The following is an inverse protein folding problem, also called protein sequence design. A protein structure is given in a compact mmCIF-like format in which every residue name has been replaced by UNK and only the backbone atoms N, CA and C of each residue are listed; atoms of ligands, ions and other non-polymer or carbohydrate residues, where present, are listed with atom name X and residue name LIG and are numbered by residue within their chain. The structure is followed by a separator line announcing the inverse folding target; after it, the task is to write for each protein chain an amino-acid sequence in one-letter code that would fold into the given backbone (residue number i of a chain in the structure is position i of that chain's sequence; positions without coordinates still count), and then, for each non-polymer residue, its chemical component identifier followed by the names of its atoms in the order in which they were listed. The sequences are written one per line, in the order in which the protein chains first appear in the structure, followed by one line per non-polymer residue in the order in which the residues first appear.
data_IF_508014649857
#
_entry.id   IF_508014649857
#
_cell.length_a   1.000
_cell.length_b   1.000
_cell.length_c   1.000
_cell.angle_alpha   90.00
_cell.angle_beta   90.00
_cell.angle_gamma   90.00
#
_symmetry.space_group_name_H-M   'P 1'
#
loop_
_entity.id
_entity.type
_entity.pdbx_description
1 polymer ?
#
# COMPACT_ATOMS: atom_id res chain seq x y z
N UNK A 1 -51.90 -21.28 34.28
CA UNK A 1 -51.52 -19.98 33.25
C UNK A 1 -49.86 -19.82 33.08
N UNK A 2 -49.54 -20.54 32.10
CA UNK A 2 -48.58 -20.72 31.43
C UNK A 2 -47.82 -19.45 31.00
N UNK A 3 -46.58 -18.56 31.18
CA UNK A 3 -46.12 -17.22 31.04
C UNK A 3 -45.39 -18.07 29.89
N UNK A 4 -45.18 -18.20 28.39
CA UNK A 4 -43.76 -17.79 27.78
C UNK A 4 -43.51 -16.81 27.59
N UNK A 5 -41.59 -17.10 27.97
CA UNK A 5 -41.01 -16.23 27.77
C UNK A 5 -40.37 -16.24 26.11
N UNK A 6 -40.51 -14.98 25.20
CA UNK A 6 -40.06 -15.21 24.39
C UNK A 6 -39.32 -14.12 24.17
N UNK A 7 -37.75 -14.68 23.99
CA UNK A 7 -36.12 -14.72 24.12
C UNK A 7 -35.98 -14.12 22.63
N UNK A 8 -36.17 -12.76 22.33
CA UNK A 8 -35.41 -12.22 21.05
C UNK A 8 -34.27 -11.97 20.84
N UNK A 9 -33.61 -12.75 20.02
CA UNK A 9 -32.32 -13.32 19.62
C UNK A 9 -31.82 -12.06 19.18
N UNK A 10 -31.08 -10.74 19.83
CA UNK A 10 -30.73 -9.68 19.16
C UNK A 10 -29.16 -10.36 18.11
N UNK A 11 -29.46 -10.81 17.12
CA UNK A 11 -28.17 -10.72 16.09
C UNK A 11 -27.66 -9.90 15.84
N UNK A 12 -26.55 -9.62 16.70
CA UNK A 12 -25.63 -8.32 16.23
C UNK A 12 -24.79 -8.57 14.94
N UNK A 13 -25.16 -7.90 13.92
CA UNK A 13 -23.78 -7.89 12.62
C UNK A 13 -23.49 -7.46 12.92
N UNK A 14 -22.33 -7.21 13.78
CA UNK A 14 -20.55 -6.83 13.57
C UNK A 14 -19.90 -7.73 12.52
N UNK A 15 -20.15 -7.29 11.58
CA UNK A 15 -18.99 -7.85 10.42
C UNK A 15 -19.54 -6.94 8.80
N UNK A 16 -18.39 -6.13 8.74
CA UNK A 16 -17.80 -5.59 6.84
C UNK A 16 -17.24 -5.21 6.91
N UNK A 17 -16.76 -3.93 7.67
CA UNK A 17 -16.05 -2.55 7.80
C UNK A 17 -14.18 -2.96 7.36
N UNK A 18 -13.85 -4.29 8.25
CA UNK A 18 -12.83 -3.91 8.35
C UNK A 18 -11.42 -5.16 6.78
N UNK A 19 -12.74 -5.50 5.96
CA UNK A 19 -12.18 -5.87 5.08
C UNK A 19 -11.75 -5.07 3.97
N UNK A 20 -12.36 -3.87 4.00
CA UNK A 20 -12.22 -2.54 2.75
C UNK A 20 -11.11 -1.98 2.76
N UNK A 21 -10.04 -2.06 3.68
CA UNK A 21 -9.12 -1.30 3.66
C UNK A 21 -7.57 -2.52 4.04
N UNK A 22 -8.15 -3.93 4.14
CA UNK A 22 -6.99 -4.41 4.12
C UNK A 22 -6.16 -4.73 3.11
N UNK A 23 -4.49 -4.95 3.25
CA UNK A 23 -3.76 -5.37 2.17
C UNK A 23 -3.19 -7.04 2.84
N UNK A 24 -2.88 -7.46 1.48
CA UNK A 24 -3.27 -8.97 1.69
C UNK A 24 -2.10 -9.51 0.10
N UNK A 25 -1.63 -10.56 -0.11
CA UNK A 25 -0.95 -11.00 -1.09
C UNK A 25 -1.42 -10.51 -2.63
N UNK A 26 -1.82 -10.04 -3.14
CA UNK A 26 -2.52 -9.87 -4.80
C UNK A 26 -3.29 -9.44 -4.24
N UNK A 27 -3.94 -8.42 -3.40
CA UNK A 27 -5.11 -7.77 -2.76
C UNK A 27 -5.03 -6.99 -1.95
N UNK A 28 -5.21 -5.28 -2.34
CA UNK A 28 -5.38 -4.14 -1.41
C UNK A 28 -6.79 -3.57 -1.47
N UNK A 29 -6.83 -3.71 -0.10
CA UNK A 29 -9.07 -3.24 -0.57
C UNK A 29 -9.51 -3.72 -1.35
N UNK A 30 -10.42 -3.10 -2.11
CA UNK A 30 -11.44 -3.53 -2.97
C UNK A 30 -10.72 -4.16 -4.08
N UNK A 31 -8.95 -4.00 -4.48
CA UNK A 31 -8.45 -4.39 -6.04
C UNK A 31 -7.72 -5.60 -5.63
N UNK A 32 -7.34 -6.43 -6.56
CA UNK A 32 -7.21 -7.16 -6.62
C UNK A 32 -6.23 -7.26 -7.89
N UNK A 33 -4.96 -8.44 -7.95
CA UNK A 33 -4.04 -7.76 -8.78
C UNK A 33 -4.13 -7.92 -10.32
N UNK A 34 -5.38 -8.86 -10.42
CA UNK A 34 -6.15 -8.88 -12.18
C UNK A 34 -6.93 -7.64 -12.71
N UNK A 35 -7.05 -6.48 -11.63
CA UNK A 35 -7.95 -5.36 -12.00
C UNK A 35 -7.29 -4.76 -12.68
N UNK A 36 -7.58 -4.19 -13.95
CA UNK A 36 -7.38 -3.57 -15.02
C UNK A 36 -8.05 -1.88 -14.90
N UNK A 37 -6.86 -0.99 -15.57
CA UNK A 37 -7.58 0.68 -15.56
C UNK A 37 -8.91 0.82 -15.53
N UNK A 38 -9.29 -0.18 -16.95
CA UNK A 38 -10.94 0.38 -17.15
C UNK A 38 -11.91 0.11 -16.03
N UNK A 39 -11.58 -0.98 -15.10
CA UNK A 39 -12.19 -1.55 -14.28
C UNK A 39 -12.39 -0.65 -13.08
N UNK A 40 -11.86 0.28 -12.84
CA UNK A 40 -11.62 1.39 -11.70
C UNK A 40 -12.81 2.16 -11.13
N UNK A 41 -13.36 3.07 -12.36
CA UNK A 41 -14.66 3.64 -12.13
C UNK A 41 -15.54 2.43 -11.42
N UNK A 42 -15.88 1.14 -11.64
CA UNK A 42 -16.81 0.66 -11.18
C UNK A 42 -16.34 -0.02 -10.03
N UNK A 43 -14.88 -0.50 -9.20
CA UNK A 43 -14.58 -0.45 -8.19
C UNK A 43 -14.86 0.68 -7.27
N UNK A 44 -14.21 2.47 -7.96
CA UNK A 44 -13.90 2.65 -6.48
C UNK A 44 -15.43 3.79 -6.94
N UNK A 45 -16.61 2.80 -7.46
CA UNK A 45 -17.97 4.36 -7.95
C UNK A 45 -18.39 5.02 -7.20
N UNK A 46 -18.16 4.65 -5.52
CA UNK A 46 -18.42 5.33 -4.62
C UNK A 46 -17.26 6.32 -4.10
N UNK A 47 -16.06 6.61 -4.40
CA UNK A 47 -14.86 7.18 -4.45
C UNK A 47 -14.43 7.95 -5.67
N UNK A 48 -13.71 9.52 -5.91
CA UNK A 48 -13.47 9.77 -6.46
C UNK A 48 -12.31 9.69 -7.67
N UNK A 49 -12.05 9.46 -8.77
CA UNK A 49 -10.56 9.37 -9.20
C UNK A 49 -10.19 10.28 -10.17
N UNK A 50 -8.88 10.81 -9.98
CA UNK A 50 -8.10 11.98 -10.47
C UNK A 50 -7.31 11.14 -11.02
N UNK A 51 -7.56 11.37 -12.63
CA UNK A 51 -6.08 10.71 -13.81
C UNK A 51 -5.72 11.92 -13.70
N UNK A 52 -3.99 11.47 -13.58
CA UNK A 52 -2.95 12.08 -14.54
C UNK A 52 -2.27 11.43 -15.20
N UNK A 53 -2.36 11.42 -16.35
CA UNK A 53 -2.12 11.12 -17.62
C UNK A 53 -0.99 11.92 -18.46
N UNK A 54 0.00 11.66 -18.67
CA UNK A 54 1.37 12.50 -19.54
C UNK A 54 1.00 13.40 -20.70
N UNK A 55 0.03 14.15 -20.99
CA UNK A 55 0.13 15.21 -21.69
C UNK A 55 1.20 16.03 -22.39
N UNK A 56 1.26 16.12 -23.95
CA UNK A 56 1.64 16.98 -24.77
C UNK A 56 3.74 16.37 -24.40
N UNK A 57 4.66 17.21 -24.27
CA UNK A 57 5.92 17.28 -24.15
C UNK A 57 6.55 16.27 -23.46
N UNK A 58 5.23 16.36 -21.69
CA UNK A 58 5.62 15.09 -20.90
C UNK A 58 4.87 13.84 -21.16
N UNK A 59 4.38 13.65 -22.26
CA UNK A 59 4.02 12.08 -22.26
C UNK A 59 4.58 11.15 -22.52
N UNK A 60 6.20 11.11 -22.33
CA UNK A 60 7.15 10.43 -21.99
C UNK A 60 7.90 10.37 -21.29
N UNK A 61 7.58 11.29 -20.04
CA UNK A 61 8.49 11.61 -18.90
C UNK A 61 7.93 11.31 -17.67
N UNK A 62 6.59 10.59 -17.40
CA UNK A 62 6.28 10.27 -15.92
C UNK A 62 5.06 9.26 -16.42
N UNK A 63 5.10 8.10 -15.32
CA UNK A 63 3.76 6.89 -15.87
C UNK A 63 2.36 7.30 -15.24
N UNK A 64 1.49 7.27 -16.43
CA UNK A 64 0.20 7.15 -15.99
C UNK A 64 -0.29 7.13 -14.08
N UNK A 65 -0.95 7.97 -13.50
CA UNK A 65 -1.43 7.92 -12.01
C UNK A 65 -2.98 7.97 -11.56
N UNK A 66 -3.39 7.20 -11.00
CA UNK A 66 -4.55 7.51 -10.89
C UNK A 66 -4.99 7.71 -9.13
N UNK A 67 -5.43 8.54 -8.62
CA UNK A 67 -5.20 8.78 -7.94
C UNK A 67 -6.67 9.04 -7.24
N UNK A 68 -7.13 7.83 -6.19
CA UNK A 68 -8.31 7.56 -5.02
C UNK A 68 -8.43 8.88 -3.83
N UNK A 69 -9.76 9.06 -3.97
CA UNK A 69 -9.79 9.81 -2.96
C UNK A 69 -11.52 9.06 -2.51
N UNK A 70 -11.12 8.99 -0.96
CA UNK A 70 -12.65 9.01 -0.25
C UNK A 70 -13.50 9.85 -0.82
N UNK A 71 -14.78 9.76 -0.35
CA UNK A 71 -15.84 10.94 -0.51
C UNK A 71 -15.86 11.58 0.22
N UNK A 72 -14.93 11.99 1.48
CA UNK A 72 -14.07 13.11 2.73
C UNK A 72 -12.85 13.73 2.06
N UNK A 73 -12.49 13.46 0.37
CA UNK A 73 -11.67 13.82 0.13
C UNK A 73 -10.31 13.83 0.21
N UNK A 74 -10.58 12.57 1.24
CA UNK A 74 -8.87 11.82 1.85
C UNK A 74 -8.09 11.21 1.01
N UNK A 75 -6.97 11.25 0.41
CA UNK A 75 -5.95 10.76 -0.72
C UNK A 75 -6.07 9.14 -0.57
N UNK A 76 -6.27 7.70 -0.57
CA UNK A 76 -6.17 6.41 -0.24
C UNK A 76 -5.32 6.13 -0.76
N UNK A 77 -4.92 6.19 -1.83
CA UNK A 77 -4.42 5.31 -3.09
C UNK A 77 -3.94 6.17 -4.27
N UNK A 78 -2.43 5.75 -4.90
CA UNK A 78 -1.98 6.11 -5.92
C UNK A 78 -1.70 5.09 -6.86
N UNK A 79 -2.64 4.49 -7.72
CA UNK A 79 -1.77 3.53 -8.72
C UNK A 79 -1.55 4.23 -9.63
N UNK A 80 -0.48 3.08 -10.37
CA UNK A 80 0.10 3.40 -12.16
C UNK A 80 0.15 1.98 -12.12
N UNK A 81 -0.54 1.70 -13.88
CA UNK A 81 -0.47 0.68 -14.43
C UNK A 81 0.49 -0.19 -14.93
N UNK A 82 0.48 -1.25 -15.56
CA UNK A 82 2.24 -1.42 -16.39
C UNK A 82 1.98 -1.08 -17.40
N UNK A 83 1.51 -0.44 -18.25
CA UNK A 83 1.41 0.45 -19.66
C UNK A 83 1.04 1.74 -19.40
N UNK A 84 1.38 2.84 -20.06
CA UNK A 84 0.62 4.04 -20.25
C UNK A 84 -0.34 3.98 -21.09
N UNK A 85 -1.56 4.64 -20.87
CA UNK A 85 -2.48 4.63 -22.14
C UNK A 85 -2.88 3.70 -22.55
N UNK A 86 -3.01 2.78 -22.17
CA UNK A 86 -3.94 1.28 -22.04
C UNK A 86 -4.61 1.21 -20.98
N UNK A 87 -6.17 1.65 -21.11
CA UNK A 87 -7.23 0.98 -20.62
C UNK A 87 -7.08 -0.86 -19.85
N UNK A 88 -6.76 -1.13 -20.78
CA UNK A 88 -6.85 -2.80 -20.66
C UNK A 88 -5.73 -3.67 -19.63
N UNK A 89 -4.77 -2.76 -19.46
CA UNK A 89 -3.75 -3.10 -18.29
C UNK A 89 -3.95 -3.20 -16.96
N UNK A 90 -3.20 -4.17 -16.34
CA UNK A 90 -3.60 -4.39 -14.63
C UNK A 90 -2.67 -3.44 -14.05
N UNK A 91 -3.22 -2.86 -12.94
CA UNK A 91 -2.31 -2.23 -11.72
C UNK A 91 -1.41 -3.09 -11.52
N UNK A 92 -0.18 -2.44 -11.74
CA UNK A 92 1.45 -2.64 -11.25
C UNK A 92 1.95 -2.30 -9.85
N UNK A 93 2.12 -0.99 -9.53
CA UNK A 93 1.86 -0.71 -8.41
C UNK A 93 1.16 0.54 -8.10
N UNK A 94 1.14 -0.19 -6.36
CA UNK A 94 0.15 1.21 -5.71
C UNK A 94 0.86 1.53 -4.85
N UNK A 95 0.51 2.80 -4.63
CA UNK A 95 0.87 3.81 -3.27
C UNK A 95 0.24 3.54 -2.16
N UNK A 96 0.31 3.47 -0.98
CA UNK A 96 -0.64 3.53 -0.08
C UNK A 96 -0.54 4.51 0.88
N UNK A 97 -1.43 5.55 0.58
CA UNK A 97 -1.59 6.85 1.42
C UNK A 97 -2.01 7.01 2.60
N UNK A 98 -3.10 6.33 2.71
CA UNK A 98 -4.16 6.58 3.71
C UNK A 98 -3.85 5.34 5.06
N UNK A 99 -3.57 5.76 6.31
CA UNK A 99 -3.22 4.55 7.07
C UNK A 99 -4.86 3.68 7.73
N UNK A 100 -5.66 3.99 6.99
CA UNK A 100 -6.64 3.05 7.02
C UNK A 100 -6.01 2.00 6.42
N UNK A 101 -5.46 1.98 5.17
CA UNK A 101 -5.05 1.03 5.14
C UNK A 101 -3.91 0.11 5.62
N UNK A 102 -4.60 -1.38 6.08
CA UNK A 102 -3.28 -1.72 7.00
C UNK A 102 -3.25 -3.52 7.16
N UNK A 103 -2.25 -4.04 6.56
CA UNK A 103 -1.45 -5.76 6.34
C UNK A 103 -2.84 -6.09 8.02
N UNK A 104 -2.65 -7.97 7.42
CA UNK A 104 -3.36 -8.49 8.55
C UNK A 104 -2.44 -8.43 9.92
N UNK A 105 -1.66 -8.18 9.83
CA UNK A 105 -0.32 -7.78 11.06
C UNK A 105 -0.30 -6.55 11.64
N UNK A 106 -1.42 -5.91 10.92
CA UNK A 106 -1.17 -4.09 11.41
C UNK A 106 -0.64 -2.95 10.91
N UNK A 107 0.71 -3.59 9.90
CA UNK A 107 1.41 -2.75 9.54
C UNK A 107 0.34 -1.68 8.06
N UNK A 108 0.58 -0.11 8.33
CA UNK A 108 0.47 0.52 7.59
C UNK A 108 1.29 1.66 7.73
N UNK A 109 1.06 3.14 6.46
CA UNK A 109 1.87 4.03 6.41
C UNK A 109 2.35 4.37 7.64
N UNK A 110 1.98 4.28 8.54
CA UNK A 110 2.79 5.44 10.01
C UNK A 110 3.85 4.43 10.56
N UNK A 111 3.88 3.10 10.19
CA UNK A 111 4.51 2.08 11.15
C UNK A 111 6.17 2.31 10.65
N UNK A 112 6.74 1.96 11.53
CA UNK A 112 8.44 1.85 11.79
C UNK A 112 8.71 0.56 11.37
N UNK A 113 10.57 0.38 10.85
CA UNK A 113 10.96 -0.45 10.40
C UNK A 113 11.44 -2.13 11.42
N UNK A 114 10.96 -1.53 12.76
CA UNK A 114 11.32 -2.65 13.57
C UNK A 114 9.72 -3.09 13.57
N UNK A 115 8.58 -2.74 13.74
CA UNK A 115 7.08 -3.30 13.76
C UNK A 115 7.26 -4.04 11.92
N UNK A 116 7.69 -3.71 11.17
CA UNK A 116 8.38 -4.81 10.02
C UNK A 116 8.91 -5.84 10.16
N UNK A 117 10.15 -5.37 10.93
CA UNK A 117 10.83 -6.71 10.87
C UNK A 117 10.67 -7.60 11.54
N UNK A 118 9.52 -7.32 13.36
CA UNK A 118 9.11 -8.17 14.05
C UNK A 118 7.61 -8.70 13.62
N UNK A 119 7.08 -8.35 12.57
CA UNK A 119 5.64 -8.65 12.32
C UNK A 119 5.68 -9.56 10.92
N UNK A 120 6.88 -9.43 9.78
CA UNK A 120 6.92 -9.71 8.49
C UNK A 120 8.47 -10.38 8.36
N UNK A 121 8.81 -11.47 7.48
CA UNK A 121 9.89 -11.86 6.97
C UNK A 121 10.32 -10.58 5.74
N UNK A 122 11.33 -9.92 5.96
CA UNK A 122 11.92 -9.14 4.84
C UNK A 122 12.66 -10.12 4.16
N UNK A 123 12.54 -9.98 3.03
CA UNK A 123 13.18 -10.91 1.86
C UNK A 123 14.44 -10.56 1.31
N UNK A 124 14.69 -8.76 1.03
CA UNK A 124 15.31 -8.66 0.91
C UNK A 124 15.63 -6.95 1.23
N UNK A 125 16.68 -6.24 0.67
CA UNK A 125 16.84 -4.82 1.31
C UNK A 125 18.28 -4.04 0.44
N UNK A 126 17.31 -2.95 -0.59
CA UNK A 126 18.12 -2.54 -1.50
C UNK A 126 18.57 -1.30 -0.95
N UNK A 127 19.87 -0.70 -1.41
CA UNK A 127 20.84 0.15 -0.80
C UNK A 127 20.75 1.05 -2.09
N UNK A 128 19.60 2.66 -2.12
CA UNK A 128 19.70 3.46 -3.18
C UNK A 128 20.40 4.71 -2.91
N UNK A 129 20.59 5.32 -3.66
CA UNK A 129 21.61 6.81 -3.25
C UNK A 129 20.84 7.55 -2.13
N UNK A 130 19.71 7.56 -2.19
CA UNK A 130 18.39 8.37 -1.04
C UNK A 130 17.85 7.64 -0.15
N UNK A 131 17.75 6.35 -0.44
CA UNK A 131 16.68 5.58 0.24
C UNK A 131 17.35 4.35 0.48
N UNK A 132 16.33 3.66 1.50
CA UNK A 132 16.08 1.67 1.22
C UNK A 132 15.09 1.26 0.91
N UNK A 133 15.15 0.16 0.36
CA UNK A 133 14.06 -0.36 -0.16
C UNK A 133 14.05 -1.77 0.66
N UNK A 134 12.87 -1.85 1.46
CA UNK A 134 12.81 -3.11 2.56
C UNK A 134 12.09 -4.24 1.27
N UNK A 135 12.26 -5.10 1.05
CA UNK A 135 11.31 -6.13 0.46
C UNK A 135 10.50 -7.01 1.42
N UNK A 136 9.29 -7.61 1.51
CA UNK A 136 8.21 -8.37 2.05
C UNK A 136 7.21 -8.62 0.70
N UNK A 137 7.64 -10.00 0.75
CA UNK A 137 7.39 -10.73 -0.75
C UNK A 137 5.56 -11.65 -0.24
N UNK A 138 5.70 -11.92 0.95
CA UNK A 138 4.60 -12.40 1.45
C UNK A 138 3.59 -11.95 1.38
N UNK A 139 3.21 -10.60 1.31
CA UNK A 139 2.48 -9.46 0.64
C UNK A 139 2.51 -8.24 -0.07
N UNK A 140 3.54 -8.55 -1.12
CA UNK A 140 3.96 -8.13 -2.03
C UNK A 140 4.44 -6.85 -2.03
N UNK A 141 4.56 -6.64 -1.15
CA UNK A 141 4.80 -5.00 -0.74
C UNK A 141 6.36 -4.71 -0.42
N UNK A 142 6.77 -3.35 -0.78
CA UNK A 142 8.32 -3.02 -0.47
C UNK A 142 7.82 -1.61 0.27
N UNK A 143 8.83 -1.61 1.29
CA UNK A 143 9.09 0.17 2.40
C UNK A 143 9.96 0.52 1.74
N UNK A 144 10.07 1.91 1.41
CA UNK A 144 10.84 2.95 1.24
C UNK A 144 10.93 3.42 2.24
N UNK A 145 12.84 3.49 3.03
CA UNK A 145 13.12 4.42 4.36
C UNK A 145 14.08 5.32 3.58
N UNK A 146 13.80 6.84 3.91
CA UNK A 146 14.54 7.79 3.80
C UNK A 146 15.76 8.16 4.63
N UNK A 147 17.25 7.79 3.75
CA UNK A 147 18.49 7.57 4.19
C UNK A 147 18.97 8.98 5.16
N UNK A 148 18.26 9.90 4.62
CA UNK A 148 18.10 11.21 5.35
C UNK A 148 18.60 11.42 7.15
N UNK A 149 16.94 9.85 7.48
CA UNK A 149 16.79 9.91 8.68
C UNK A 149 17.43 8.65 9.68
N UNK A 150 18.81 7.85 8.66
CA UNK A 150 19.35 7.13 9.03
C UNK A 150 20.96 7.73 9.82
N UNK A 151 21.52 6.67 11.19
CA UNK A 151 23.00 7.24 10.87
C UNK A 151 23.99 7.24 9.89
N UNK A 152 24.80 8.20 9.97
CA UNK A 152 25.60 9.09 9.11
C UNK A 152 26.33 7.69 8.12
N UNK A 153 26.84 6.26 8.66
CA UNK A 153 27.59 5.65 8.22
C UNK A 153 26.28 4.67 7.35
N UNK A 154 25.23 5.14 7.30
CA UNK A 154 23.77 4.42 6.74
C UNK A 154 23.55 5.44 5.07
N UNK A 155 24.01 6.38 5.11
CA UNK A 155 24.06 7.54 4.45
C UNK A 155 24.55 7.71 3.15
N UNK A 156 25.69 7.12 3.09
CA UNK A 156 26.87 7.61 1.90
C UNK A 156 26.99 5.87 1.21
N UNK A 157 27.08 6.19 -0.14
CA UNK A 157 27.77 5.19 -0.76
C UNK A 157 26.17 4.42 -0.95
N UNK A 158 26.20 3.30 -2.08
CA UNK A 158 25.54 2.85 -2.73
C UNK A 158 25.94 0.82 -2.83
N UNK A 159 27.56 1.03 -2.68
CA UNK A 159 28.10 -0.35 -2.56
C UNK A 159 28.33 -0.87 -1.41
N UNK A 160 27.43 -0.88 -0.26
CA UNK A 160 27.99 -1.09 0.89
C UNK A 160 26.45 -1.98 1.27
N UNK A 161 26.38 -3.37 1.12
CA UNK A 161 25.39 -4.30 1.67
C UNK A 161 24.93 -3.83 3.41
N UNK A 162 23.96 -3.12 3.32
CA UNK A 162 22.97 -2.92 4.37
C UNK A 162 22.14 -3.78 4.99
N UNK A 163 21.97 -4.86 6.11
CA UNK A 163 21.51 -5.30 7.05
C UNK A 163 20.73 -5.49 7.51
N UNK A 164 19.55 -5.91 7.92
CA UNK A 164 18.72 -5.30 9.16
C UNK A 164 19.12 -5.11 10.21
N UNK A 165 20.16 -5.45 11.06
CA UNK A 165 20.57 -5.03 12.18
C UNK A 165 21.59 -3.70 12.06
N UNK A 166 21.91 -3.08 10.96
CA UNK A 166 22.41 -1.55 10.71
C UNK A 166 20.84 -0.52 11.04
N UNK A 167 19.40 -1.19 10.83
CA UNK A 167 18.83 0.06 10.48
C UNK A 167 18.01 -0.07 11.42
N UNK A 168 18.04 1.72 12.28
CA UNK A 168 17.64 1.62 13.67
C UNK A 168 15.99 1.55 13.54
N UNK A 169 15.59 0.18 14.33
CA UNK A 169 14.00 -0.09 14.28
C UNK A 169 12.92 1.00 15.04
N UNK A 170 13.35 2.30 14.79
CA UNK A 170 12.41 3.37 15.02
C UNK A 170 12.19 4.09 13.60
N UNK A 171 12.87 3.97 12.81
CA UNK A 171 13.15 4.54 11.23
C UNK A 171 11.96 4.46 10.38
N UNK A 172 11.58 5.61 10.43
CA UNK A 172 9.87 5.60 9.71
C UNK A 172 9.99 5.33 8.39
N UNK A 173 8.65 4.40 8.07
CA UNK A 173 8.47 4.46 6.59
C UNK A 173 8.35 5.95 5.92
N UNK A 174 8.39 5.99 4.83
CA UNK A 174 8.60 6.94 3.99
C UNK A 174 7.14 6.70 2.88
N UNK A 175 7.76 5.65 2.52
CA UNK A 175 6.39 5.04 1.25
C UNK A 175 6.36 3.44 1.56
N UNK A 176 4.83 3.33 1.83
CA UNK A 176 4.31 1.99 1.47
C UNK A 176 3.99 1.45 0.17
N UNK A 177 4.07 0.49 -0.45
CA UNK A 177 4.71 0.16 -1.91
C UNK A 177 4.03 -1.27 -1.88
N UNK A 178 3.26 -1.26 -2.92
CA UNK A 178 2.82 -2.60 -3.35
C UNK A 178 3.24 -2.97 -4.74
N UNK A 179 3.48 -3.78 -5.30
CA UNK A 179 3.97 -4.37 -6.60
C UNK A 179 3.92 -5.52 -6.95
N UNK A 180 2.61 -5.26 -7.95
CA UNK A 180 2.35 -6.69 -8.53
C UNK A 180 2.92 -6.76 -10.04
N UNK A 181 4.58 -7.82 -9.86
CA UNK A 181 4.85 -8.08 -10.86
C UNK A 181 3.97 -9.14 -11.78
#
# INVERSE_FOLDING_TARGET
MRKKCLILSIFIFYSCSQNEYRIEKGKVGKLIKENTVRQLDSIYSNDSIVKRIGEGDYMFSGDDKYLIYSRKKEHLLTLTPRNQHDPSEPIETIQIISDLFQTKKGINVNSTFGEIDKKHQINGIQNTINNLIVYVDNIDAYFIIDKKNLPLELRLGTENKIEKINIPTDSKIKRFMIGWN
#
